data_IF_522011095040
#
_entry.id   IF_522011095040
#
_cell.length_a   1.000
_cell.length_b   1.000
_cell.length_c   1.000
_cell.angle_alpha   90.00
_cell.angle_beta   90.00
_cell.angle_gamma   90.00
#
_symmetry.space_group_name_H-M   'P 1'
#
loop_
_entity.id
_entity.type
_entity.pdbx_description
1 polymer ?
#
# COMPACT_ATOMS: atom_id res chain seq x y z
N UNK A 1 20.26 18.34 15.48
CA UNK A 1 20.90 17.18 14.72
C UNK A 1 19.20 16.07 14.38
N UNK A 2 19.21 16.37 12.73
CA UNK A 2 19.07 15.31 12.31
C UNK A 2 19.17 14.28 12.14
N UNK A 3 19.12 13.49 12.28
CA UNK A 3 19.58 11.84 11.71
C UNK A 3 18.68 11.64 10.89
N UNK A 4 19.04 11.51 9.58
CA UNK A 4 18.26 11.14 8.67
C UNK A 4 19.36 9.66 8.57
N UNK A 5 18.75 8.84 8.91
CA UNK A 5 18.73 7.09 8.34
C UNK A 5 19.30 6.72 6.96
N UNK A 6 20.48 7.60 6.45
CA UNK A 6 21.12 6.51 5.35
C UNK A 6 20.93 5.42 5.22
N UNK A 7 20.15 4.51 5.07
CA UNK A 7 20.28 3.16 4.43
C UNK A 7 19.66 3.29 3.06
N UNK A 8 20.44 4.07 1.78
CA UNK A 8 20.18 3.61 0.74
C UNK A 8 20.88 2.23 0.73
N UNK A 9 19.49 1.16 -0.21
CA UNK A 9 19.74 -0.17 -0.06
C UNK A 9 18.83 -1.04 -0.74
N UNK A 10 18.25 -0.60 -2.20
CA UNK A 10 17.64 -1.44 -3.01
C UNK A 10 17.91 -2.65 -3.02
N UNK A 11 17.45 -3.58 -1.51
CA UNK A 11 17.03 -5.12 -1.96
C UNK A 11 15.98 -5.05 -2.27
N UNK A 12 15.64 -5.66 -3.19
CA UNK A 12 14.52 -5.86 -4.00
C UNK A 12 13.74 -6.88 -3.00
N UNK A 13 12.95 -6.86 -2.05
CA UNK A 13 12.37 -7.56 -1.36
C UNK A 13 11.72 -8.93 -1.78
N UNK A 14 11.58 -8.62 -3.02
CA UNK A 14 11.33 -9.37 -4.41
C UNK A 14 12.50 -10.81 -4.77
N UNK A 15 13.16 -10.36 -4.99
CA UNK A 15 14.28 -10.54 -5.78
C UNK A 15 14.50 -10.49 -7.75
N UNK A 16 13.40 -9.50 -8.01
CA UNK A 16 13.02 -9.78 -9.28
C UNK A 16 12.96 -7.69 -9.45
N UNK A 17 13.45 -7.48 -10.87
CA UNK A 17 12.98 -5.93 -10.59
C UNK A 17 11.13 -5.39 -10.60
N UNK A 18 11.23 -4.45 -10.52
CA UNK A 18 10.35 -3.47 -10.32
C UNK A 18 9.50 -3.22 -11.97
N UNK A 19 8.04 -4.06 -11.88
CA UNK A 19 7.74 -3.69 -13.54
C UNK A 19 6.96 -2.44 -13.49
N UNK A 20 7.30 -1.65 -13.54
CA UNK A 20 7.23 -0.38 -14.52
C UNK A 20 5.89 -0.13 -15.23
N UNK A 21 5.82 -1.20 -16.19
CA UNK A 21 5.05 -1.23 -17.10
C UNK A 21 3.40 -1.66 -16.76
N UNK A 22 3.28 -2.37 -15.58
CA UNK A 22 2.62 -2.65 -14.70
C UNK A 22 2.10 -1.68 -13.94
N UNK A 23 2.87 -0.58 -13.13
CA UNK A 23 2.55 0.39 -12.45
C UNK A 23 1.87 1.39 -12.98
N UNK A 24 2.53 1.92 -14.58
CA UNK A 24 1.97 2.58 -15.37
C UNK A 24 0.14 2.38 -15.52
N UNK A 25 0.28 0.88 -15.75
CA UNK A 25 -1.55 0.04 -16.15
C UNK A 25 -2.48 0.25 -14.73
N UNK A 26 -2.15 0.43 -13.84
CA UNK A 26 -2.21 0.74 -12.22
C UNK A 26 -2.67 2.08 -12.03
N UNK A 27 -1.54 3.02 -12.10
CA UNK A 27 -2.10 4.44 -12.46
C UNK A 27 -2.84 4.98 -13.21
N UNK A 28 -2.67 4.48 -14.43
CA UNK A 28 -4.14 5.06 -15.65
C UNK A 28 -5.42 4.78 -15.40
N UNK A 29 -5.77 3.82 -14.52
CA UNK A 29 -6.48 2.66 -14.09
C UNK A 29 -7.19 3.69 -12.98
N UNK A 30 -6.33 4.12 -11.63
CA UNK A 30 -6.73 4.82 -10.86
C UNK A 30 -6.99 6.04 -11.03
N UNK A 31 -6.18 6.71 -11.63
CA UNK A 31 -6.57 8.31 -12.33
C UNK A 31 -7.39 8.49 -13.02
N UNK A 32 -8.71 7.23 -13.15
CA UNK A 32 -10.24 7.66 -13.47
C UNK A 32 -11.08 7.59 -12.25
N UNK A 33 -10.36 7.19 -11.20
CA UNK A 33 -11.45 6.60 -9.83
C UNK A 33 -11.73 7.97 -9.20
N UNK A 34 -12.90 7.91 -8.62
CA UNK A 34 -12.93 9.51 -7.91
C UNK A 34 -12.42 9.33 -6.27
N UNK A 35 -12.11 7.74 -6.23
CA UNK A 35 -11.34 7.44 -4.63
C UNK A 35 -10.40 8.75 -4.69
N UNK A 36 -9.40 8.40 -5.52
CA UNK A 36 -8.30 9.61 -5.32
C UNK A 36 -7.98 10.88 -5.85
N UNK A 37 -7.53 11.97 -4.94
CA UNK A 37 -7.79 13.31 -5.56
C UNK A 37 -6.05 13.33 -5.90
N UNK A 38 -4.74 12.82 -5.47
CA UNK A 38 -3.47 12.57 -6.59
C UNK A 38 -3.08 11.68 -6.50
N UNK A 39 -2.36 10.81 -7.98
CA UNK A 39 -1.78 10.01 -7.85
C UNK A 39 -0.20 10.56 -8.40
N UNK A 40 0.93 10.24 -7.22
CA UNK A 40 2.00 10.27 -7.88
C UNK A 40 2.85 9.34 -7.95
N UNK A 41 3.33 9.06 -9.44
CA UNK A 41 4.19 8.16 -10.11
C UNK A 41 5.69 8.09 -9.95
N UNK A 42 6.16 7.77 -9.33
CA UNK A 42 7.59 7.73 -8.77
C UNK A 42 7.97 8.44 -8.22
N UNK A 43 7.72 8.78 -6.88
CA UNK A 43 7.64 9.92 -6.27
C UNK A 43 9.83 9.89 -5.82
N UNK A 44 10.37 11.17 -5.43
CA UNK A 44 11.27 11.41 -5.59
C UNK A 44 11.97 10.31 -4.39
N UNK A 45 11.63 10.25 -3.19
CA UNK A 45 11.59 9.59 -1.54
C UNK A 45 11.52 7.82 -1.91
N UNK A 46 10.61 7.38 -2.92
CA UNK A 46 10.36 5.98 -3.29
C UNK A 46 10.05 5.74 -4.55
N UNK A 47 11.20 5.98 -5.91
CA UNK A 47 11.07 6.09 -7.23
C UNK A 47 10.73 4.54 -7.94
N UNK A 48 10.52 3.45 -6.70
CA UNK A 48 9.46 2.37 -7.16
C UNK A 48 8.73 2.13 -6.54
N UNK A 49 7.55 3.52 -6.36
CA UNK A 49 6.09 3.44 -6.16
C UNK A 49 5.87 4.21 -6.68
N UNK A 50 3.93 3.45 -6.76
CA UNK A 50 3.26 4.58 -7.27
C UNK A 50 2.38 4.66 -6.09
N UNK A 51 1.76 6.09 -5.64
CA UNK A 51 1.66 6.57 -4.56
C UNK A 51 0.18 7.21 -5.09
N UNK A 52 -1.19 6.87 -4.16
CA UNK A 52 -2.41 7.70 -4.47
C UNK A 52 -2.80 7.94 -3.18
N UNK A 53 -2.89 8.84 -3.00
CA UNK A 53 -4.21 10.08 -2.04
C UNK A 53 -5.20 10.17 -2.21
N UNK A 54 -6.05 9.64 -0.80
CA UNK A 54 -7.52 9.56 -0.57
C UNK A 54 -8.20 11.00 -0.86
N UNK A 55 -9.31 11.06 -1.38
CA UNK A 55 -9.57 12.24 -1.00
C UNK A 55 -10.87 11.85 0.59
N UNK A 56 -10.13 12.83 0.70
CA UNK A 56 -10.29 13.55 2.44
C UNK A 56 -12.18 13.32 2.92
N UNK A 57 -13.14 13.38 1.77
CA UNK A 57 -14.13 13.39 2.05
C UNK A 57 -14.70 12.00 2.42
N UNK A 58 -13.68 10.78 2.42
CA UNK A 58 -14.07 9.30 3.37
C UNK A 58 -13.93 9.61 4.60
N UNK A 59 -12.93 10.01 5.54
CA UNK A 59 -12.58 10.65 6.58
C UNK A 59 -13.11 11.11 6.97
N UNK A 60 -13.06 10.81 8.82
CA UNK A 60 -13.45 11.65 9.94
C UNK A 60 -12.69 12.47 9.94
N UNK A 61 -12.48 14.14 10.32
CA UNK A 61 -11.76 14.94 10.93
C UNK A 61 -10.30 14.62 11.61
N UNK A 62 -10.34 13.18 11.88
CA UNK A 62 -9.53 12.80 13.08
C UNK A 62 -8.38 11.95 12.00
N UNK A 63 -8.84 12.00 11.15
CA UNK A 63 -7.53 11.38 9.68
C UNK A 63 -7.13 12.57 9.23
N UNK A 64 -6.23 13.03 9.17
CA UNK A 64 -5.51 13.78 8.61
C UNK A 64 -5.07 13.73 6.56
N UNK A 65 -4.51 12.88 6.70
CA UNK A 65 -4.72 12.71 5.38
C UNK A 65 -4.61 10.42 5.25
N UNK A 66 -4.61 9.93 3.96
CA UNK A 66 -4.65 8.56 4.27
C UNK A 66 -4.11 8.29 2.19
N UNK A 67 -3.44 6.98 2.71
CA UNK A 67 -2.60 6.89 1.15
C UNK A 67 -2.60 5.16 0.60
N UNK A 68 -2.53 4.94 0.08
CA UNK A 68 -2.10 3.59 -0.33
C UNK A 68 -0.54 3.80 -1.48
N UNK A 69 -0.07 3.44 -1.00
CA UNK A 69 1.69 3.00 -1.91
C UNK A 69 1.38 1.88 -2.59
N UNK A 70 2.16 2.02 -3.71
CA UNK A 70 1.67 0.38 -4.67
C UNK A 70 2.79 0.09 -4.84
N UNK A 71 3.58 -0.88 -4.81
CA UNK A 71 4.88 -1.63 -5.85
C UNK A 71 4.40 -2.86 -6.32
N UNK A 72 5.09 -3.01 -7.49
CA UNK A 72 4.61 -4.66 -8.24
C UNK A 72 6.11 -5.11 -8.77
N UNK A 73 6.28 -6.34 -9.07
CA UNK A 73 7.92 -6.54 -9.42
C UNK A 73 7.36 -7.92 -10.89
N UNK A 74 8.24 -7.71 -11.32
CA UNK A 74 8.23 -8.55 -13.02
C UNK A 74 7.93 -10.20 -13.14
N UNK A 75 8.10 -10.49 -11.59
CA UNK A 75 8.04 -11.96 -10.95
C UNK A 75 6.46 -12.47 -10.63
N UNK A 76 5.94 -10.98 -10.42
CA UNK A 76 4.66 -10.92 -9.84
C UNK A 76 4.57 -11.01 -8.25
N UNK A 77 5.26 -10.78 -7.55
CA UNK A 77 5.16 -9.87 -6.04
C UNK A 77 5.11 -8.71 -6.20
N UNK A 78 4.95 -8.48 -5.16
CA UNK A 78 4.23 -7.18 -4.93
C UNK A 78 4.09 -6.43 -3.48
N UNK A 79 4.15 -4.75 -3.10
CA UNK A 79 3.36 -5.00 -1.74
C UNK A 79 2.66 -3.16 -2.03
N UNK A 80 1.46 -3.45 -1.14
CA UNK A 80 0.35 -2.58 -0.71
C UNK A 80 0.36 -1.95 0.63
N UNK A 81 0.92 -0.66 0.30
CA UNK A 81 0.87 0.05 1.76
C UNK A 81 -0.23 0.63 1.57
N UNK A 82 -1.53 0.52 2.99
CA UNK A 82 -1.98 2.01 2.97
C UNK A 82 -2.19 2.29 4.52
N UNK A 83 -1.98 3.57 4.23
CA UNK A 83 -1.36 4.64 5.25
C UNK A 83 -2.51 5.53 5.59
N UNK A 84 -2.84 5.90 7.32
CA UNK A 84 -3.37 7.24 7.73
C UNK A 84 -2.34 7.37 8.42
N UNK A 85 -2.68 9.24 8.31
CA UNK A 85 -2.60 9.72 10.00
C UNK A 85 -3.63 10.56 9.74
N UNK A 86 -3.56 10.05 11.45
CA UNK A 86 -4.39 10.84 11.95
C UNK A 86 -4.20 11.73 13.18
N UNK A 87 -4.67 12.45 14.08
CA UNK A 87 -4.36 13.81 15.31
C UNK A 87 -3.78 12.93 16.41
N UNK A 88 -3.91 11.41 16.49
CA UNK A 88 -3.11 10.88 17.53
C UNK A 88 -2.02 9.52 17.02
N UNK A 89 -1.82 9.72 15.96
CA UNK A 89 -1.16 8.17 15.57
C UNK A 89 -0.97 8.12 13.90
N UNK A 90 -0.90 6.73 13.53
CA UNK A 90 -0.53 6.46 12.39
C UNK A 90 -1.80 5.37 12.32
N UNK A 91 -2.18 4.89 11.15
CA UNK A 91 -3.02 3.51 10.81
C UNK A 91 -2.03 2.55 9.83
N UNK A 92 -1.83 1.23 9.74
CA UNK A 92 -0.60 0.89 8.48
C UNK A 92 -0.95 -0.07 8.28
N UNK A 93 -1.45 -0.80 7.66
CA UNK A 93 -1.91 -1.96 6.76
C UNK A 93 -1.46 -2.37 5.56
N UNK A 94 -0.65 -3.36 5.33
CA UNK A 94 -0.02 -4.14 4.32
C UNK A 94 -0.51 -5.72 3.45
N UNK A 95 -0.62 -5.65 2.83
CA UNK A 95 -0.99 -6.66 1.70
C UNK A 95 0.39 -7.29 0.59
N UNK A 96 1.19 -8.16 0.89
CA UNK A 96 2.22 -8.39 0.48
C UNK A 96 2.37 -9.97 0.04
N UNK A 97 3.54 -9.82 -1.29
CA UNK A 97 3.55 -10.62 -1.99
C UNK A 97 5.18 -11.26 -2.36
N UNK A 98 5.76 -11.57 -1.51
CA UNK A 98 7.40 -11.98 -1.75
C UNK A 98 7.97 -12.55 -0.63
N UNK A 99 9.06 -13.30 -0.96
CA UNK A 99 10.14 -14.27 -0.15
C UNK A 99 9.86 -13.71 1.33
N UNK A 100 9.24 -14.30 2.33
CA UNK A 100 9.98 -13.92 3.61
C UNK A 100 9.97 -14.99 4.86
N UNK A 101 11.41 -14.63 5.70
CA UNK A 101 12.19 -15.60 6.41
C UNK A 101 10.58 -15.96 7.40
N UNK A 102 9.69 -15.17 8.00
CA UNK A 102 9.20 -15.23 8.70
C UNK A 102 7.40 -15.34 8.40
N UNK A 103 6.99 -15.52 7.23
CA UNK A 103 5.85 -15.89 6.79
C UNK A 103 5.71 -16.41 5.60
N UNK A 104 4.29 -16.85 5.39
CA UNK A 104 4.65 -17.68 3.70
C UNK A 104 4.30 -16.41 2.77
N UNK A 105 4.72 -16.71 1.79
CA UNK A 105 4.88 -15.79 0.32
C UNK A 105 3.99 -14.54 0.28
N UNK A 106 2.37 -15.55 0.58
CA UNK A 106 1.59 -14.51 0.48
C UNK A 106 1.15 -14.29 2.01
N UNK A 107 1.22 -12.72 2.69
CA UNK A 107 0.64 -12.86 4.14
C UNK A 107 0.14 -10.84 4.39
N UNK A 108 -0.31 -10.89 5.19
CA UNK A 108 -0.92 -9.51 5.57
C UNK A 108 0.31 -8.59 7.09
N UNK A 109 0.20 -7.29 6.93
CA UNK A 109 0.43 -6.73 7.96
C UNK A 109 -0.72 -6.22 8.54
N UNK A 110 -1.64 -6.50 9.42
CA UNK A 110 -2.68 -5.85 10.00
C UNK A 110 -2.20 -4.54 10.66
N UNK A 111 -3.24 -3.57 10.61
CA UNK A 111 -3.38 -2.57 11.03
C UNK A 111 -3.74 -2.65 12.90
N UNK A 112 -3.41 -1.52 13.33
CA UNK A 112 -3.09 -0.59 12.96
C UNK A 112 -0.92 -0.03 13.22
N UNK A 113 -0.78 -1.09 13.28
CA UNK A 113 0.78 -1.06 13.66
C UNK A 113 1.54 -1.39 12.67
N UNK A 114 1.02 -2.50 11.53
CA UNK A 114 1.75 -3.57 10.72
C UNK A 114 2.63 -4.24 10.91
N UNK A 115 2.37 -5.24 12.12
CA UNK A 115 3.59 -6.05 12.68
C UNK A 115 4.53 -6.62 12.32
N UNK A 116 5.45 -6.91 12.35
CA UNK A 116 6.47 -7.97 11.83
C UNK A 116 6.99 -8.85 12.62
N UNK A 117 6.39 -10.44 12.88
CA UNK A 117 5.74 -11.28 11.96
C UNK A 117 4.34 -10.53 11.53
N UNK A 118 4.16 -10.87 10.10
CA UNK A 118 2.62 -10.81 9.86
C UNK A 118 1.69 -11.64 9.36
N UNK A 119 0.46 -12.05 9.16
CA UNK A 119 -0.44 -13.22 9.26
C UNK A 119 -0.14 -13.90 7.66
N UNK A 120 0.17 -14.74 7.67
CA UNK A 120 -0.15 -15.16 6.45
C UNK A 120 -1.57 -15.44 5.86
N UNK A 121 -1.75 -14.75 4.66
CA UNK A 121 -2.78 -14.96 3.89
C UNK A 121 -3.04 -15.06 2.61
N UNK A 122 -3.62 -15.81 1.82
CA UNK A 122 -3.60 -16.03 0.50
C UNK A 122 -4.21 -14.95 -0.30
N UNK A 123 -3.40 -14.25 -1.46
CA UNK A 123 -3.93 -13.55 -2.39
C UNK A 123 -4.12 -13.71 -3.98
N UNK A 124 -5.19 -13.16 -4.25
CA UNK A 124 -5.23 -13.74 -5.72
C UNK A 124 -4.21 -13.90 -6.44
N UNK A 125 -4.43 -14.31 -7.98
CA UNK A 125 -3.50 -14.87 -8.71
C UNK A 125 -3.58 -13.46 -9.99
N UNK A 126 -4.42 -12.86 -10.06
CA UNK A 126 -4.52 -11.90 -11.06
C UNK A 126 -4.35 -10.01 -10.20
N UNK A 127 -3.60 -9.81 -10.65
CA UNK A 127 -3.40 -8.47 -10.15
C UNK A 127 -4.43 -7.43 -9.77
N UNK A 128 -5.58 -7.22 -11.07
CA UNK A 128 -6.95 -6.62 -10.66
C UNK A 128 -7.61 -7.33 -9.61
N UNK A 129 -7.74 -8.56 -9.00
CA UNK A 129 -8.36 -9.10 -8.23
C UNK A 129 -7.18 -8.99 -6.46
N UNK A 130 -6.39 -8.69 -6.51
CA UNK A 130 -5.64 -8.57 -6.05
C UNK A 130 -5.91 -6.67 -5.33
N UNK A 131 -5.91 -6.26 -6.20
CA UNK A 131 -6.19 -4.39 -6.05
C UNK A 131 -7.45 -4.30 -5.62
N UNK A 132 -8.28 -5.20 -6.32
CA UNK A 132 -9.85 -5.31 -5.85
C UNK A 132 -10.30 -5.64 -4.25
N UNK A 133 -9.73 -6.63 -3.80
CA UNK A 133 -9.28 -6.89 -2.89
C UNK A 133 -8.82 -6.26 -1.42
N UNK A 134 -7.63 -5.26 -1.94
CA UNK A 134 -7.11 -4.52 -0.85
C UNK A 134 -8.35 -3.24 -1.07
N UNK A 135 -9.04 -2.92 -2.06
CA UNK A 135 -9.89 -1.61 -2.33
C UNK A 135 -10.95 -1.95 -1.65
N UNK A 136 -11.50 -3.10 -1.56
CA UNK A 136 -12.78 -3.00 -0.46
C UNK A 136 -12.53 -3.55 0.71
N UNK A 137 -11.36 -3.73 1.46
CA UNK A 137 -10.85 -3.69 2.66
C UNK A 137 -10.63 -2.46 3.10
N UNK A 138 -10.24 -1.45 2.70
CA UNK A 138 -9.62 0.03 2.86
C UNK A 138 -11.32 0.42 2.99
N UNK A 139 -12.07 0.24 2.07
CA UNK A 139 -13.88 1.05 2.19
C UNK A 139 -14.53 0.37 3.29
N UNK A 140 -14.35 -1.12 3.39
CA UNK A 140 -15.08 -1.33 5.23
C UNK A 140 -14.13 -0.56 5.89
N UNK A 141 -13.16 -0.38 6.15
CA UNK A 141 -12.49 0.42 7.37
C UNK A 141 -13.04 1.99 6.90
N UNK A 142 -13.13 2.64 5.74
CA UNK A 142 -13.80 4.20 5.95
C UNK A 142 -14.99 4.10 5.51
N UNK A 143 -15.75 2.84 5.69
CA UNK A 143 -17.11 2.94 6.27
C UNK A 143 -18.09 2.84 7.61
N UNK A 144 -16.86 1.83 8.48
CA UNK A 144 -16.34 1.86 9.40
C UNK A 144 -16.34 3.19 10.78
N UNK A 145 -15.73 3.75 10.25
CA UNK A 145 -15.86 5.37 10.53
C UNK A 145 -16.91 5.64 11.07
N UNK A 146 -18.63 5.30 10.51
CA UNK A 146 -19.60 6.18 10.45
C UNK A 146 -20.54 5.10 10.81
N UNK A 147 -20.27 4.06 10.98
CA UNK A 147 -21.53 2.63 11.68
C UNK A 147 -21.69 2.82 12.87
N UNK A 148 -21.20 4.33 13.63
CA UNK A 148 -21.07 4.29 15.24
C UNK A 148 -22.51 4.53 15.70
#
# INVERSE_FOLDING_TARGET
MTGWDESSGSHSVSGAPVDFDRLDVIRDRFATDERFTQIVDRPEFAPERLVCVYDTRFYPPSVQNARVEIVWFENGDFSLHYHEDHVEGTFDHRWDRHPSEHNARDHIHPGPDAPTPGDDSPHPSDWRDVLSMALVEIEARQRAFWEG
#
